data_IF_902896295107
#
_entry.id   IF_902896295107
#
_cell.length_a   1.000
_cell.length_b   1.000
_cell.length_c   1.000
_cell.angle_alpha   90.00
_cell.angle_beta   90.00
_cell.angle_gamma   90.00
#
_symmetry.space_group_name_H-M   'P 1'
#
loop_
_entity.id
_entity.type
_entity.pdbx_description
1 polymer ?
#
# COMPACT_ATOMS: atom_id res chain seq x y z
N UNK A 1 -22.17 3.55 7.78
CA UNK A 1 -22.89 3.94 6.38
C UNK A 1 -23.74 5.47 7.20
N UNK A 2 -23.67 5.33 8.00
CA UNK A 2 -24.08 6.65 9.06
C UNK A 2 -23.01 8.02 8.94
N UNK A 3 -21.87 7.53 8.89
CA UNK A 3 -21.00 9.06 8.52
C UNK A 3 -20.28 8.95 6.93
N UNK A 4 -21.28 8.08 6.03
CA UNK A 4 -20.98 8.45 4.63
C UNK A 4 -21.82 9.54 3.96
N UNK A 5 -22.64 10.06 5.06
CA UNK A 5 -23.86 11.05 4.41
C UNK A 5 -23.96 11.55 2.80
N UNK A 6 -24.74 10.07 2.62
CA UNK A 6 -24.97 9.75 0.92
C UNK A 6 -24.02 10.00 0.27
N UNK A 7 -22.55 10.44 0.45
CA UNK A 7 -21.60 10.29 -0.67
C UNK A 7 -21.41 9.20 -0.81
N UNK A 8 -20.91 8.50 -2.02
CA UNK A 8 -20.21 7.29 -2.47
C UNK A 8 -19.00 7.09 -2.00
N UNK A 9 -18.60 5.88 -1.23
CA UNK A 9 -17.44 5.64 -0.67
C UNK A 9 -16.49 4.40 -1.64
N UNK A 10 -15.44 4.47 -2.53
CA UNK A 10 -15.57 3.37 -3.12
C UNK A 10 -14.66 2.79 -2.35
N UNK A 11 -13.79 1.54 -2.88
CA UNK A 11 -12.44 0.79 -2.62
C UNK A 11 -12.56 0.86 -0.79
N UNK A 12 -13.90 0.46 0.01
CA UNK A 12 -13.85 -0.01 1.01
C UNK A 12 -14.76 -1.60 1.00
N UNK A 13 -14.07 -2.36 1.80
CA UNK A 13 -14.83 -3.77 2.10
C UNK A 13 -14.63 -4.34 0.51
N UNK A 14 -13.55 -4.18 -0.47
CA UNK A 14 -13.41 -4.68 -1.58
C UNK A 14 -12.78 -6.00 -1.43
N UNK A 15 -12.23 -6.52 0.05
CA UNK A 15 -11.58 -7.63 -0.39
C UNK A 15 -11.66 -8.65 1.00
N UNK A 16 -11.66 -9.87 1.01
CA UNK A 16 -11.67 -10.81 1.83
C UNK A 16 -10.18 -10.76 2.82
N UNK A 17 -10.08 -10.60 4.06
CA UNK A 17 -9.10 -10.59 5.11
C UNK A 17 -8.37 -12.13 4.47
N UNK A 18 -8.69 -13.09 4.17
CA UNK A 18 -8.59 -14.56 4.11
C UNK A 18 -7.85 -14.69 2.72
N UNK A 19 -8.05 -14.10 1.69
CA UNK A 19 -7.71 -13.85 0.38
C UNK A 19 -6.47 -13.39 -0.24
N UNK A 20 -5.88 -13.40 -1.15
CA UNK A 20 -4.71 -12.83 -1.70
C UNK A 20 -4.65 -11.37 -0.97
N UNK A 21 -3.28 -11.08 -0.91
CA UNK A 21 -3.08 -9.97 -0.50
C UNK A 21 -3.30 -8.69 -0.91
N UNK A 22 -4.21 -7.86 -0.96
CA UNK A 22 -4.68 -6.66 -1.91
C UNK A 22 -3.06 -5.30 -1.92
N UNK A 23 -2.02 -5.51 -3.33
CA UNK A 23 -1.16 -4.55 -3.11
C UNK A 23 -1.65 -3.59 -3.86
N UNK A 24 -0.30 -2.89 -4.06
CA UNK A 24 -0.61 -1.23 -4.16
C UNK A 24 -1.29 -1.10 -5.47
N UNK A 25 -0.28 -1.64 -6.63
CA UNK A 25 -0.53 -1.89 -8.05
C UNK A 25 -2.17 -2.54 -8.58
N UNK A 26 -2.88 -3.49 -7.51
CA UNK A 26 -4.54 -3.19 -7.08
C UNK A 26 -5.15 -2.42 -6.84
N UNK A 27 -4.54 -1.73 -5.74
CA UNK A 27 -5.16 -0.13 -5.86
C UNK A 27 -5.66 0.76 -6.54
N UNK A 28 -3.93 0.94 -7.86
CA UNK A 28 -3.86 1.94 -8.60
C UNK A 28 -4.99 1.56 -9.64
N UNK A 29 -5.02 0.16 -9.75
CA UNK A 29 -6.22 0.15 -10.77
C UNK A 29 -7.84 0.30 -10.52
N UNK A 30 -7.88 -0.21 -9.46
CA UNK A 30 -9.32 -0.57 -9.28
C UNK A 30 -9.74 1.34 -8.73
N UNK A 31 -8.21 2.11 -8.14
CA UNK A 31 -8.32 3.61 -7.71
C UNK A 31 -8.99 4.43 -9.50
N UNK A 32 -8.43 4.01 -10.40
CA UNK A 32 -8.48 4.45 -12.04
C UNK A 32 -10.24 4.31 -12.07
N UNK A 33 -10.55 3.11 -12.32
CA UNK A 33 -11.92 2.70 -12.81
C UNK A 33 -12.89 3.69 -11.63
N UNK A 34 -12.42 3.72 -10.39
CA UNK A 34 -13.36 4.27 -9.50
C UNK A 34 -13.50 6.36 -9.94
N UNK A 35 -12.34 6.23 -10.60
CA UNK A 35 -12.43 7.61 -10.73
C UNK A 35 -13.18 8.08 -12.21
N UNK A 36 -13.12 7.39 -12.92
CA UNK A 36 -13.57 7.22 -13.82
C UNK A 36 -15.47 7.24 -14.08
N UNK A 37 -15.44 6.26 -12.92
CA UNK A 37 -16.90 6.04 -12.62
C UNK A 37 -17.47 7.77 -11.98
N UNK A 38 -16.81 8.48 -11.61
CA UNK A 38 -16.56 9.36 -10.98
C UNK A 38 -16.85 10.82 -11.75
N UNK A 39 -15.85 10.80 -12.99
CA UNK A 39 -15.88 11.81 -13.80
C UNK A 39 -16.79 11.40 -14.74
N UNK A 40 -17.68 9.95 -14.94
CA UNK A 40 -19.08 10.15 -16.17
C UNK A 40 -19.87 11.28 -15.12
N UNK A 41 -19.90 10.89 -14.27
CA UNK A 41 -21.20 11.61 -13.74
C UNK A 41 -20.94 13.21 -13.25
N UNK A 42 -20.28 13.94 -14.03
CA UNK A 42 -19.51 15.10 -13.58
C UNK A 42 -19.07 15.56 -12.28
N UNK A 43 -18.83 14.81 -11.58
CA UNK A 43 -18.59 14.89 -9.82
C UNK A 43 -17.04 15.06 -9.80
N UNK A 44 -16.44 15.89 -8.74
CA UNK A 44 -15.06 15.91 -8.05
C UNK A 44 -15.03 14.90 -7.65
N UNK A 45 -13.57 13.94 -7.58
CA UNK A 45 -13.26 12.78 -7.03
C UNK A 45 -12.20 13.45 -5.67
N UNK A 46 -12.84 13.05 -4.79
CA UNK A 46 -11.59 13.26 -3.67
C UNK A 46 -11.15 12.13 -3.04
N UNK A 47 -9.81 11.32 -2.94
CA UNK A 47 -9.00 10.58 -2.61
C UNK A 47 -8.38 10.65 -0.97
N UNK A 48 -8.88 9.94 0.02
CA UNK A 48 -8.70 10.06 1.10
C UNK A 48 -8.07 9.28 2.05
N UNK A 49 -7.09 8.84 2.86
CA UNK A 49 -6.71 8.01 3.38
C UNK A 49 -5.14 8.04 4.12
N UNK A 50 -4.76 7.16 4.97
CA UNK A 50 -3.53 7.14 5.50
C UNK A 50 -2.14 6.19 4.55
N UNK A 51 -2.78 5.38 3.28
CA UNK A 51 -1.73 4.91 2.95
C UNK A 51 -1.04 5.43 1.83
N UNK A 52 -0.48 6.35 1.77
CA UNK A 52 0.63 7.17 1.11
C UNK A 52 1.35 6.50 0.39
N UNK A 53 1.74 5.49 0.31
CA UNK A 53 2.19 5.02 -0.83
C UNK A 53 1.30 4.40 -1.79
N UNK A 54 0.18 4.07 -1.55
CA UNK A 54 -0.78 3.48 -2.12
C UNK A 54 -1.29 4.54 -3.16
N UNK A 55 -1.46 5.75 -2.75
CA UNK A 55 -1.53 7.20 -3.07
C UNK A 55 -0.77 7.70 -4.55
N UNK A 56 0.47 7.58 -3.75
CA UNK A 56 1.46 7.51 -4.61
C UNK A 56 1.47 6.72 -6.02
N UNK A 57 1.55 5.46 -5.58
CA UNK A 57 1.14 4.48 -6.90
C UNK A 57 0.40 4.69 -7.82
N UNK A 58 -0.91 5.24 -7.68
CA UNK A 58 -1.60 5.97 -8.38
C UNK A 58 -1.82 7.16 -9.17
N UNK A 59 -0.73 8.15 -8.56
CA UNK A 59 -0.35 9.57 -8.73
C UNK A 59 0.69 9.37 -9.24
N UNK A 60 1.65 8.75 -9.23
CA UNK A 60 3.25 8.55 -9.66
C UNK A 60 3.45 8.34 -11.46
N UNK A 61 4.30 9.24 -11.80
CA UNK A 61 4.71 8.78 -13.30
C UNK A 61 4.91 7.70 -13.14
N UNK A 62 5.48 6.59 -12.43
CA UNK A 62 6.35 5.42 -12.62
C UNK A 62 4.90 4.38 -12.44
N UNK A 63 5.20 3.61 -13.54
CA UNK A 63 4.49 2.14 -13.75
C UNK A 63 4.85 1.25 -12.65
N UNK A 64 4.16 0.70 -11.84
CA UNK A 64 4.80 -0.26 -11.10
C UNK A 64 4.50 -1.70 -12.13
N UNK A 65 5.67 -2.36 -11.63
CA UNK A 65 5.81 -3.72 -12.85
C UNK A 65 4.55 -4.55 -12.00
N UNK A 66 3.75 -4.82 -12.83
CA UNK A 66 2.69 -5.86 -12.89
C UNK A 66 2.70 -7.20 -12.45
N UNK A 67 3.70 -7.66 -11.59
CA UNK A 67 4.30 -9.05 -11.20
C UNK A 67 3.68 -8.97 -9.97
N UNK A 68 2.43 -10.57 -10.01
CA UNK A 68 2.29 -10.81 -9.27
C UNK A 68 3.51 -11.63 -7.92
N UNK A 69 2.53 -12.20 -7.19
CA UNK A 69 3.65 -12.66 -5.94
C UNK A 69 3.97 -14.31 -6.63
N UNK A 70 5.27 -14.32 -6.11
CA UNK A 70 5.40 -16.12 -6.53
C UNK A 70 6.02 -16.75 -4.65
N UNK A 71 4.03 -17.33 -4.02
CA UNK A 71 4.80 -17.69 -3.11
C UNK A 71 5.78 -18.94 -2.55
N UNK A 72 5.57 -19.60 -4.15
CA UNK A 72 7.32 -20.90 -3.74
C UNK A 72 7.87 -20.51 -3.52
N UNK A 73 8.80 -19.29 -4.45
CA UNK A 73 9.80 -18.75 -4.26
C UNK A 73 10.41 -18.17 -3.29
N UNK A 74 9.28 -17.46 -2.23
CA UNK A 74 9.16 -16.47 -1.17
C UNK A 74 9.78 -17.17 -0.28
N UNK A 75 8.86 -18.62 -0.40
CA UNK A 75 8.91 -19.52 0.78
C UNK A 75 10.32 -20.56 0.72
N UNK A 76 10.85 -20.61 -0.74
CA UNK A 76 12.42 -20.92 -0.31
C UNK A 76 13.39 -20.03 -0.13
N UNK A 77 12.78 -18.89 -0.65
CA UNK A 77 14.23 -17.60 -0.07
C UNK A 77 14.09 -17.14 1.05
N UNK A 78 12.98 -17.19 2.14
CA UNK A 78 12.67 -17.53 3.51
C UNK A 78 13.64 -18.06 4.21
N UNK A 79 14.24 -19.38 3.54
CA UNK A 79 15.12 -20.06 4.59
C UNK A 79 16.11 -19.39 4.78
N UNK A 80 17.10 -18.96 3.97
CA UNK A 80 17.89 -17.90 3.52
C UNK A 80 17.84 -16.81 4.99
N UNK A 81 19.42 -16.82 5.49
CA UNK A 81 19.78 -15.58 5.98
C UNK A 81 19.32 -14.36 5.49
N UNK A 82 19.89 -13.04 6.09
CA UNK A 82 20.25 -11.81 5.46
C UNK A 82 21.19 -11.55 4.35
N UNK A 83 22.27 -12.06 5.30
CA UNK A 83 23.71 -11.44 4.28
C UNK A 83 23.51 -12.52 2.83
N UNK A 84 23.00 -13.77 3.18
CA UNK A 84 22.71 -15.02 1.57
C UNK A 84 22.05 -14.00 0.59
N UNK A 85 20.76 -13.50 1.07
CA UNK A 85 20.01 -13.10 -0.20
C UNK A 85 20.30 -11.81 -0.40
N UNK A 86 20.80 -11.22 0.29
CA UNK A 86 21.47 -9.38 0.07
C UNK A 86 22.72 -9.93 -1.13
N UNK A 87 23.56 -10.96 -0.65
CA UNK A 87 24.18 -11.26 -1.60
C UNK A 87 23.86 -12.09 -3.29
N UNK A 88 22.57 -12.62 -3.08
CA UNK A 88 21.95 -13.21 -4.11
C UNK A 88 21.85 -11.84 -5.27
N UNK A 89 20.80 -10.86 -4.15
CA UNK A 89 20.58 -9.55 -5.38
C UNK A 89 21.60 -9.14 -5.71
N UNK A 90 22.24 -8.70 -5.14
CA UNK A 90 23.61 -7.90 -5.37
C UNK A 90 24.11 -8.90 -6.87
N UNK A 91 24.37 -10.11 -6.55
CA UNK A 91 24.75 -10.65 -8.02
C UNK A 91 23.37 -10.63 -9.34
N UNK A 92 22.64 -10.65 -8.73
CA UNK A 92 21.66 -10.19 -10.10
C UNK A 92 21.16 -8.82 -10.34
N UNK A 93 21.41 -7.86 -9.33
CA UNK A 93 21.25 -6.56 -9.64
C UNK A 93 21.78 -5.47 -8.26
N UNK A 94 23.67 -5.63 -8.96
CA UNK A 94 23.96 -4.48 -7.77
C UNK A 94 23.48 -3.36 -7.06
N UNK A 95 22.80 -2.45 -8.32
CA UNK A 95 22.25 -1.20 -8.31
C UNK A 95 21.32 -1.09 -7.20
N UNK A 96 20.28 -2.28 -7.65
CA UNK A 96 19.57 -2.28 -6.75
C UNK A 96 19.51 -3.17 -4.83
N UNK A 97 20.71 -3.77 -4.59
CA UNK A 97 21.40 -3.96 -3.36
C UNK A 97 21.45 -2.96 -2.62
N UNK A 98 22.34 -1.92 -3.33
CA UNK A 98 22.99 -0.54 -2.82
C UNK A 98 21.66 -0.47 -1.93
N UNK A 99 20.90 0.16 -2.81
CA UNK A 99 19.37 0.57 -2.51
C UNK A 99 18.80 0.19 -0.76
N UNK A 100 18.71 -1.07 -1.02
CA UNK A 100 18.01 -2.01 0.14
C UNK A 100 18.73 -2.53 1.29
N UNK A 101 18.68 -1.65 2.59
CA UNK A 101 19.54 -1.96 3.83
C UNK A 101 18.91 -3.91 3.47
N UNK A 102 20.21 -4.71 3.60
CA UNK A 102 19.65 -5.99 4.20
C UNK A 102 19.55 -6.83 4.81
N UNK A 103 19.00 -5.68 6.63
CA UNK A 103 17.93 -5.95 7.41
C UNK A 103 16.40 -6.04 6.93
N UNK A 104 16.22 -5.99 5.69
CA UNK A 104 15.03 -5.68 5.37
C UNK A 104 14.93 -6.80 4.11
N UNK A 105 14.80 -7.84 5.49
CA UNK A 105 14.43 -9.00 4.32
C UNK A 105 13.27 -9.08 3.00
N UNK A 106 12.27 -8.52 4.06
CA UNK A 106 11.38 -8.65 2.92
C UNK A 106 10.98 -7.88 1.30
N UNK A 107 11.67 -6.79 1.91
CA UNK A 107 12.18 -5.68 0.45
C UNK A 107 13.57 -6.52 -0.40
N UNK A 108 14.38 -7.31 0.32
CA UNK A 108 15.26 -7.73 -0.57
C UNK A 108 14.70 -9.04 -1.55
N UNK A 109 14.30 -10.04 -0.64
CA UNK A 109 13.09 -11.12 -1.06
C UNK A 109 12.32 -10.78 -2.40
N UNK A 110 11.42 -9.77 -2.32
CA UNK A 110 10.40 -9.07 -3.27
C UNK A 110 11.42 -8.33 -4.38
N UNK A 111 12.67 -8.11 -3.93
CA UNK A 111 13.68 -7.45 -5.08
C UNK A 111 14.14 -8.70 -5.77
N UNK A 112 14.86 -9.99 -5.52
CA UNK A 112 15.12 -11.14 -6.34
C UNK A 112 13.73 -11.36 -6.65
N UNK A 113 12.90 -11.86 -6.65
CA UNK A 113 11.76 -11.89 -6.89
C UNK A 113 11.44 -11.18 -8.45
N UNK A 114 11.30 -10.21 -7.86
CA UNK A 114 10.84 -8.82 -9.58
C UNK A 114 11.96 -9.09 -10.16
N UNK A 115 13.71 -9.03 -9.85
CA UNK A 115 14.79 -9.32 -10.67
C UNK A 115 14.79 -10.47 -11.79
N UNK A 116 14.32 -11.85 -10.85
CA UNK A 116 13.95 -13.21 -11.49
C UNK A 116 13.00 -13.51 -12.35
N UNK A 117 11.69 -12.82 -12.04
CA UNK A 117 10.50 -12.76 -13.39
C UNK A 117 10.98 -11.72 -14.23
N UNK A 118 11.86 -10.94 -13.82
CA UNK A 118 11.87 -9.86 -15.24
C UNK A 118 13.10 -10.51 -16.09
N UNK A 119 13.65 -11.47 -16.15
CA UNK A 119 15.51 -12.30 -16.32
C UNK A 119 16.31 -10.91 -16.41
N UNK A 120 16.68 -10.12 -15.22
CA UNK A 120 17.54 -9.66 -15.04
C UNK A 120 16.96 -8.01 -15.61
N UNK A 121 16.35 -7.79 -16.05
CA UNK A 121 15.59 -6.22 -16.68
C UNK A 121 15.03 -5.54 -15.68
N UNK A 122 15.28 -5.79 -14.60
CA UNK A 122 14.14 -4.26 -13.78
C UNK A 122 14.76 -3.06 -14.43
N UNK A 123 14.15 -3.00 -15.97
CA UNK A 123 14.02 -1.22 -16.07
C UNK A 123 13.63 -0.47 -15.34
N UNK A 124 14.36 0.69 -15.08
CA UNK A 124 13.61 1.99 -14.40
C UNK A 124 12.13 1.97 -15.04
N UNK A 125 11.19 1.70 -14.66
CA UNK A 125 9.98 2.11 -14.99
C UNK A 125 9.68 3.37 -15.66
N UNK A 126 9.44 3.32 -17.03
CA UNK A 126 9.65 4.51 -17.52
C UNK A 126 8.36 5.34 -16.83
N UNK A 127 9.13 6.67 -16.75
CA UNK A 127 8.32 7.42 -16.44
C UNK A 127 7.16 8.52 -17.61
N UNK A 128 5.60 8.14 -16.90
CA UNK A 128 4.47 8.76 -17.70
C UNK A 128 4.02 9.74 -17.39
N UNK A 129 3.65 10.35 -18.40
CA UNK A 129 3.09 12.13 -17.86
C UNK A 129 2.01 11.19 -16.55
N UNK A 130 1.87 12.75 -15.82
CA UNK A 130 0.49 12.59 -14.82
C UNK A 130 -0.39 12.91 -15.33
N UNK A 131 -1.49 11.90 -15.24
CA UNK A 131 -2.87 11.56 -15.45
C UNK A 131 -3.68 12.37 -15.31
N UNK A 132 -3.60 13.06 -13.75
CA UNK A 132 -4.37 13.85 -12.94
C UNK A 132 -3.65 15.29 -12.50
N UNK A 133 -4.34 16.15 -12.75
CA UNK A 133 -4.07 17.30 -12.03
C UNK A 133 -4.67 17.41 -10.65
N UNK A 134 -3.56 17.41 -9.61
CA UNK A 134 -4.32 16.93 -8.17
C UNK A 134 -4.10 18.12 -6.95
N UNK A 135 -4.92 18.27 -6.13
CA UNK A 135 -4.60 19.29 -5.48
C UNK A 135 -4.36 18.51 -3.85
N UNK A 136 -3.58 19.09 -2.80
CA UNK A 136 -2.99 17.98 -1.86
C UNK A 136 -2.97 18.75 -0.42
N UNK A 137 -4.08 18.16 0.35
CA UNK A 137 -4.23 18.88 1.64
C UNK A 137 -3.80 17.94 2.80
N UNK A 138 -2.98 18.11 3.80
CA UNK A 138 -1.99 17.45 4.72
C UNK A 138 -2.52 18.41 5.98
N UNK A 139 -2.62 17.84 6.86
CA UNK A 139 -2.48 18.24 8.61
C UNK A 139 -1.03 18.74 8.38
N UNK A 140 -1.16 20.20 9.15
CA UNK A 140 -0.43 21.47 9.52
C UNK A 140 0.55 20.48 11.20
N UNK A 141 0.75 19.24 10.87
CA UNK A 141 0.74 18.32 12.50
C UNK A 141 2.95 17.82 12.16
N UNK A 142 2.87 18.69 11.28
CA UNK A 142 4.37 17.59 10.83
C UNK A 142 5.41 18.51 11.88
N UNK A 143 5.03 19.86 12.11
CA UNK A 143 5.98 20.65 12.85
C UNK A 143 5.80 19.95 14.44
N UNK A 144 7.15 20.09 14.93
CA UNK A 144 7.10 19.97 16.09
C UNK A 144 6.21 20.43 17.73
N UNK A 145 6.03 21.52 17.20
CA UNK A 145 5.07 22.99 17.91
C UNK A 145 3.49 22.14 17.87
N UNK A 146 3.30 21.17 17.11
CA UNK A 146 2.01 20.77 16.67
C UNK A 146 1.88 19.23 17.19
N UNK A 147 2.62 18.59 17.58
CA UNK A 147 2.76 17.24 18.12
C UNK A 147 2.03 16.44 19.12
N UNK A 148 1.95 17.15 20.02
CA UNK A 148 1.17 17.29 21.71
C UNK A 148 -0.32 17.38 20.94
N UNK A 149 -1.05 18.45 20.28
CA UNK A 149 -2.07 18.70 19.54
C UNK A 149 -2.41 17.33 18.44
N UNK A 150 -1.42 16.59 17.68
CA UNK A 150 -1.54 15.14 17.46
C UNK A 150 -1.84 14.22 18.09
N UNK A 151 -0.63 13.97 19.11
CA UNK A 151 -0.82 12.41 20.30
C UNK A 151 -2.39 12.76 20.72
N UNK A 152 -2.58 13.83 21.43
CA UNK A 152 -4.40 14.04 21.61
C UNK A 152 -5.16 13.81 20.91
N UNK A 153 -5.61 14.52 19.42
CA UNK A 153 -6.35 13.59 18.77
C UNK A 153 -5.87 12.12 18.30
N UNK A 154 -4.82 11.81 18.21
CA UNK A 154 -4.66 9.50 18.01
C UNK A 154 -5.45 9.57 19.34
N UNK A 155 -5.06 9.91 20.65
CA UNK A 155 -5.70 9.11 21.69
C UNK A 155 -7.09 9.02 21.90
N UNK A 156 -7.50 11.00 21.76
CA UNK A 156 -8.94 10.70 21.60
C UNK A 156 -9.46 9.85 20.50
N UNK A 157 -8.99 9.90 19.34
CA UNK A 157 -9.60 8.74 18.38
C UNK A 157 -9.42 7.31 18.73
N UNK A 158 -8.78 6.84 19.72
CA UNK A 158 -8.54 5.54 20.06
C UNK A 158 -9.73 5.14 20.97
N UNK A 159 -9.80 5.71 21.93
CA UNK A 159 -10.92 6.17 22.97
C UNK A 159 -12.20 6.17 22.18
N UNK A 160 -12.84 7.01 20.96
CA UNK A 160 -14.23 6.80 20.59
C UNK A 160 -14.01 5.72 19.85
N UNK A 161 -13.02 4.70 18.85
CA UNK A 161 -12.70 3.57 18.40
C UNK A 161 -13.62 2.79 19.36
N UNK A 162 -12.77 2.39 20.54
CA UNK A 162 -13.45 1.81 21.77
C UNK A 162 -14.90 1.68 22.20
N UNK A 163 -14.92 2.97 22.24
CA UNK A 163 -16.57 3.02 22.84
C UNK A 163 -17.59 2.80 21.38
N UNK A 164 -16.91 3.10 20.20
CA UNK A 164 -17.91 2.54 19.32
C UNK A 164 -17.74 1.40 18.91
N UNK A 165 -17.25 0.38 19.58
CA UNK A 165 -17.17 -1.02 19.40
C UNK A 165 -16.04 -1.90 18.77
N UNK A 166 -15.00 -1.17 18.76
CA UNK A 166 -13.75 -1.48 17.99
C UNK A 166 -13.50 -3.52 18.63
N UNK A 167 -13.30 -3.39 19.90
CA UNK A 167 -13.63 -4.87 20.58
C UNK A 167 -14.70 -6.14 19.87
N UNK A 168 -16.00 -5.20 19.96
CA UNK A 168 -16.80 -6.05 19.45
C UNK A 168 -16.45 -6.79 17.69
N UNK A 169 -15.77 -5.61 16.67
CA UNK A 169 -15.42 -5.97 15.32
C UNK A 169 -14.42 -7.00 15.32
N UNK A 170 -13.40 -6.51 16.35
CA UNK A 170 -11.97 -7.56 16.31
C UNK A 170 -13.07 -9.35 16.13
N UNK A 171 -14.02 -9.24 17.96
CA UNK A 171 -14.37 -10.53 18.07
C UNK A 171 -14.74 -11.21 16.95
N UNK A 172 -15.66 -10.24 16.13
CA UNK A 172 -16.18 -10.60 14.62
C UNK A 172 -15.46 -11.48 13.73
N UNK A 173 -14.42 -10.32 13.39
CA UNK A 173 -13.56 -10.71 12.71
C UNK A 173 -12.49 -11.99 12.95
N UNK A 174 -12.31 -12.69 14.37
CA UNK A 174 -11.68 -13.45 15.01
C UNK A 174 -12.80 -14.59 14.99
N UNK A 175 -13.54 -14.79 15.25
CA UNK A 175 -15.07 -15.60 15.01
C UNK A 175 -14.71 -16.14 13.57
N UNK A 176 -14.94 -15.29 12.35
CA UNK A 176 -14.80 -15.57 11.11
C UNK A 176 -13.70 -16.17 10.36
N UNK A 177 -12.85 -15.72 11.37
CA UNK A 177 -11.32 -15.63 10.03
C UNK A 177 -10.23 -16.55 10.84
N UNK A 178 -10.52 -16.84 12.45
CA UNK A 178 -9.52 -17.74 12.83
C UNK A 178 -9.98 -19.08 12.81
N UNK A 179 -9.40 -19.92 11.74
CA UNK A 179 -9.19 -21.39 11.54
C UNK A 179 -8.41 -21.77 12.52
#
# INVERSE_FOLDING_TARGET
KKEQDGINHHLIDIKDPVGEPYSAGDFANDAKIAIEKIREKNKPVIITGGTWFYIKCLLDEKELPQIGSNKELRTELEKYDNDTLWNMLNEINPKRAEEIHKNNKERVIRAIEMAKTLKGSITEAERKPVEYDSIWFSNDFIKEENREKLYKRIDYRVDEMVKNGLYYEWEKAVAKYSR
#
